data_IF_587332748348
#
_entry.id   IF_587332748348
#
_cell.length_a   1.000
_cell.length_b   1.000
_cell.length_c   1.000
_cell.angle_alpha   90.00
_cell.angle_beta   90.00
_cell.angle_gamma   90.00
#
_symmetry.space_group_name_H-M   'P 1'
#
loop_
_entity.id
_entity.type
_entity.pdbx_description
1 polymer ?
#
# COMPACT_ATOMS: atom_id res chain seq x y z
N UNK A 1 -15.53 -14.33 16.49
CA UNK A 1 -14.40 -14.21 17.04
C UNK A 1 -13.93 -13.45 16.97
N UNK A 2 -13.60 -12.26 17.98
CA UNK A 2 -13.02 -11.18 18.24
C UNK A 2 -11.78 -12.03 18.94
N UNK A 3 -10.57 -11.96 18.55
CA UNK A 3 -9.46 -12.25 19.37
C UNK A 3 -8.46 -11.28 19.66
N UNK A 4 -8.35 -11.37 21.26
CA UNK A 4 -8.00 -10.13 21.86
C UNK A 4 -6.40 -10.18 21.47
N UNK A 5 -5.87 -9.12 21.13
CA UNK A 5 -4.61 -8.91 20.43
C UNK A 5 -3.56 -8.26 21.50
N UNK A 6 -2.56 -8.71 22.26
CA UNK A 6 -2.09 -8.33 23.05
C UNK A 6 -0.72 -8.22 22.73
N UNK A 7 -0.37 -6.64 22.76
CA UNK A 7 0.93 -6.29 23.00
C UNK A 7 1.84 -6.43 21.34
N UNK A 8 1.41 -5.83 20.50
CA UNK A 8 1.77 -5.61 18.88
C UNK A 8 2.44 -4.81 18.63
N UNK A 9 3.86 -4.20 19.32
CA UNK A 9 4.68 -3.62 18.90
C UNK A 9 5.57 -3.81 17.24
N UNK A 10 4.87 -2.83 16.33
CA UNK A 10 5.43 -3.41 15.28
C UNK A 10 6.16 -1.43 14.94
N UNK A 11 7.66 -1.78 14.63
CA UNK A 11 8.45 -0.81 14.22
C UNK A 11 9.13 -0.58 12.78
N UNK A 12 8.51 0.25 12.24
CA UNK A 12 8.96 0.72 10.81
C UNK A 12 9.55 1.72 10.47
N UNK A 13 11.27 1.15 9.99
CA UNK A 13 11.82 2.18 10.02
C UNK A 13 11.92 3.08 9.06
N UNK A 14 12.19 4.19 9.00
CA UNK A 14 11.53 5.06 7.56
C UNK A 14 12.53 4.66 6.64
N UNK A 15 12.14 4.70 5.17
CA UNK A 15 12.79 4.52 4.26
C UNK A 15 13.28 2.98 3.97
N UNK A 16 12.37 1.97 4.95
CA UNK A 16 12.73 0.26 4.55
C UNK A 16 11.51 -0.11 4.25
N UNK A 17 11.34 -1.59 3.86
CA UNK A 17 10.46 -2.52 3.48
C UNK A 17 10.43 -3.54 4.69
N UNK A 18 9.26 -3.69 5.44
CA UNK A 18 8.84 -4.75 6.55
C UNK A 18 7.94 -5.48 6.27
N UNK A 19 8.49 -6.52 5.87
CA UNK A 19 7.88 -7.51 5.80
C UNK A 19 7.16 -7.95 6.82
N UNK A 20 5.50 -8.29 6.57
CA UNK A 20 4.89 -9.04 7.78
C UNK A 20 4.21 -10.17 7.74
N UNK A 21 4.69 -11.10 8.14
CA UNK A 21 4.19 -12.57 7.95
C UNK A 21 3.13 -13.04 8.89
N UNK A 22 2.46 -14.00 8.88
CA UNK A 22 1.99 -15.22 9.95
C UNK A 22 0.69 -15.45 8.89
N UNK A 23 -0.04 -16.74 10.01
CA UNK A 23 -1.23 -17.70 9.23
C UNK A 23 -1.98 -16.48 8.95
N UNK A 24 -2.90 -17.55 8.16
CA UNK A 24 -4.59 -16.86 8.24
C UNK A 24 -5.41 -16.94 9.28
N UNK A 25 -5.71 -15.00 9.74
CA UNK A 25 -6.11 -15.01 10.90
C UNK A 25 -5.13 -14.85 12.38
N UNK A 26 -3.93 -14.38 11.71
CA UNK A 26 -2.93 -14.27 12.98
C UNK A 26 -3.14 -12.63 13.17
N UNK A 27 -4.21 -11.75 12.35
CA UNK A 27 -4.40 -10.51 12.89
C UNK A 27 -3.66 -9.50 11.85
N UNK A 28 -3.22 -9.73 11.50
CA UNK A 28 -2.73 -8.61 10.12
C UNK A 28 -3.14 -7.90 9.25
N UNK A 29 -4.08 -8.22 9.15
CA UNK A 29 -5.05 -7.19 7.95
C UNK A 29 -6.28 -6.60 9.03
N UNK A 30 -6.02 -6.89 10.21
CA UNK A 30 -6.92 -6.42 11.05
C UNK A 30 -6.00 -5.19 11.95
N UNK A 31 -4.87 -5.48 11.92
CA UNK A 31 -3.97 -4.46 12.59
C UNK A 31 -3.76 -3.26 11.14
N UNK A 32 -3.75 -3.66 10.19
CA UNK A 32 -3.48 -2.54 9.00
C UNK A 32 -4.70 -1.88 8.78
N UNK A 33 -5.97 -2.60 9.02
CA UNK A 33 -7.05 -2.03 9.21
C UNK A 33 -7.06 -0.80 10.59
N UNK A 34 -6.53 -1.02 11.65
CA UNK A 34 -6.53 -0.41 12.31
C UNK A 34 -5.70 1.12 12.06
N UNK A 35 -4.51 0.59 11.58
CA UNK A 35 -3.52 1.58 11.23
C UNK A 35 -4.09 2.59 10.33
N UNK A 36 -5.19 2.41 9.09
CA UNK A 36 -5.65 2.58 8.32
C UNK A 36 -7.10 3.47 8.71
N UNK A 37 -7.52 3.56 9.96
CA UNK A 37 -8.44 4.05 10.38
C UNK A 37 -9.75 3.30 10.09
N UNK A 38 -9.55 2.28 9.46
CA UNK A 38 -11.19 1.73 8.57
C UNK A 38 -11.38 1.00 10.42
N UNK A 39 -10.41 0.10 11.24
CA UNK A 39 -11.32 0.05 12.70
C UNK A 39 -10.67 1.24 13.96
N UNK A 40 -11.67 1.61 15.06
CA UNK A 40 -10.89 2.01 15.87
C UNK A 40 -10.10 0.89 16.68
N UNK A 41 -8.97 1.45 17.31
CA UNK A 41 -8.18 0.86 17.92
C UNK A 41 -8.76 0.65 19.63
N UNK A 42 -8.50 -0.37 20.10
CA UNK A 42 -9.31 -0.31 21.49
C UNK A 42 -8.10 0.40 22.62
N UNK A 43 -6.80 0.09 22.34
CA UNK A 43 -6.08 0.39 23.20
C UNK A 43 -4.70 0.62 22.15
N UNK A 44 -3.29 1.47 22.54
CA UNK A 44 -2.47 1.23 22.08
C UNK A 44 -2.51 2.73 21.64
N UNK A 45 -1.06 3.10 21.22
CA UNK A 45 -0.77 3.73 20.15
C UNK A 45 -0.48 3.53 18.73
N UNK A 46 -0.33 5.18 18.03
CA UNK A 46 0.04 4.61 16.24
C UNK A 46 0.69 5.88 16.50
N UNK A 47 2.29 5.43 15.65
CA UNK A 47 3.33 7.18 15.79
C UNK A 47 3.69 7.41 14.33
N UNK A 48 3.51 8.15 13.79
CA UNK A 48 4.23 8.74 12.39
C UNK A 48 4.73 9.69 12.65
N UNK A 49 5.94 9.36 12.00
CA UNK A 49 7.12 10.36 11.57
C UNK A 49 7.00 11.53 13.20
N UNK A 50 7.43 10.52 14.40
CA UNK A 50 7.31 10.76 15.99
C UNK A 50 6.07 11.47 16.68
N UNK A 51 4.99 11.66 15.50
CA UNK A 51 3.45 11.93 16.40
C UNK A 51 3.09 11.06 16.31
N UNK A 52 2.22 10.90 17.63
CA UNK A 52 0.58 10.39 18.00
C UNK A 52 -0.10 10.59 16.79
N UNK A 53 -0.49 9.93 16.39
CA UNK A 53 -1.95 9.98 15.41
C UNK A 53 -2.90 9.50 15.61
N UNK A 54 -4.46 9.44 15.25
CA UNK A 54 -5.19 8.46 15.35
C UNK A 54 -6.21 8.92 14.27
N UNK A 55 -6.58 8.19 13.24
CA UNK A 55 -7.11 8.30 12.20
C UNK A 55 -8.69 8.11 12.71
N UNK A 56 -9.66 8.69 11.61
CA UNK A 56 -11.07 8.80 12.07
C UNK A 56 -11.61 7.74 10.91
N UNK A 57 -10.44 7.21 9.92
CA UNK A 57 -11.13 6.41 8.94
C UNK A 57 -9.95 6.83 7.92
N UNK A 58 -10.42 5.89 6.54
CA UNK A 58 -9.22 5.80 5.57
C UNK A 58 -8.79 7.19 4.98
N UNK A 59 -9.80 7.96 4.55
CA UNK A 59 -9.60 9.38 4.26
C UNK A 59 -8.49 9.76 4.96
N UNK A 60 -9.02 10.24 6.23
CA UNK A 60 -7.79 10.92 7.64
C UNK A 60 -6.09 10.01 7.32
N UNK A 61 -6.65 8.81 6.89
CA UNK A 61 -4.88 8.10 6.93
C UNK A 61 -4.34 8.71 5.80
N UNK A 62 -4.82 8.68 3.99
CA UNK A 62 -4.20 8.94 3.22
C UNK A 62 -4.15 9.96 3.50
N UNK A 63 -4.85 11.39 3.80
CA UNK A 63 -4.47 12.71 4.07
C UNK A 63 -2.74 12.80 4.75
N UNK A 64 -2.64 12.39 5.83
CA UNK A 64 -1.72 12.05 6.15
C UNK A 64 -0.43 11.27 6.02
N UNK A 65 -0.78 10.47 5.17
CA UNK A 65 0.59 9.76 4.50
C UNK A 65 0.87 8.42 4.24
N UNK A 66 -0.15 8.10 5.47
CA UNK A 66 -0.21 6.19 5.39
C UNK A 66 -1.60 5.78 3.79
N UNK A 67 -1.13 5.17 3.22
CA UNK A 67 -2.05 4.39 1.97
C UNK A 67 -1.99 2.77 2.30
N UNK A 68 -3.15 2.23 1.77
CA UNK A 68 -3.11 0.93 1.76
C UNK A 68 -3.55 0.01 0.42
N UNK A 69 -2.51 -0.62 -0.21
CA UNK A 69 -3.31 -1.28 -1.07
C UNK A 69 -3.67 -2.63 -0.85
N UNK A 70 -5.21 -2.74 -1.02
CA UNK A 70 -5.57 -3.72 -0.75
C UNK A 70 -5.58 -5.25 -1.38
N UNK A 71 -5.36 -6.67 -1.14
CA UNK A 71 -5.89 -7.60 -1.84
C UNK A 71 -6.86 -7.94 -2.70
N UNK A 72 -7.90 -7.23 -2.51
CA UNK A 72 -9.01 -7.28 -3.42
C UNK A 72 -8.64 -5.89 -4.19
N UNK A 73 -9.19 -5.74 -5.46
CA UNK A 73 -9.25 -4.65 -6.27
C UNK A 73 -10.68 -3.61 -6.73
N UNK A 74 -10.77 -2.61 -5.65
CA UNK A 74 -12.38 -1.83 -5.49
C UNK A 74 -11.70 -1.01 -6.40
N UNK A 75 -11.97 -1.06 -8.00
CA UNK A 75 -11.58 -0.21 -8.71
C UNK A 75 -12.75 -0.33 -9.71
N UNK A 76 -13.48 1.59 -10.15
CA UNK A 76 -14.75 1.76 -10.85
C UNK A 76 -14.31 0.95 -12.36
N UNK A 77 -14.40 -0.04 -12.68
CA UNK A 77 -14.17 -1.21 -13.74
C UNK A 77 -14.98 -0.52 -15.08
N UNK A 78 -16.00 0.51 -14.99
CA UNK A 78 -16.54 1.17 -16.29
C UNK A 78 -15.60 2.30 -16.55
N UNK A 79 -15.21 3.20 -15.64
CA UNK A 79 -14.30 4.65 -15.77
C UNK A 79 -12.73 4.41 -16.25
N UNK A 80 -12.11 4.91 -16.91
CA UNK A 80 -10.83 5.03 -17.41
C UNK A 80 -9.79 5.13 -16.31
N UNK A 81 -8.33 4.65 -16.70
CA UNK A 81 -7.72 4.80 -15.61
C UNK A 81 -7.10 5.98 -14.87
N UNK A 82 -7.67 7.43 -15.37
CA UNK A 82 -7.18 8.74 -15.30
C UNK A 82 -8.27 8.61 -13.80
N UNK A 83 -9.62 8.53 -14.28
CA UNK A 83 -10.58 8.48 -13.34
C UNK A 83 -10.47 7.79 -12.49
N UNK A 84 -9.82 6.62 -12.17
CA UNK A 84 -9.62 5.94 -10.95
C UNK A 84 -8.87 6.52 -9.90
N UNK A 85 -7.49 7.20 -10.88
CA UNK A 85 -6.41 7.66 -10.27
C UNK A 85 -6.62 8.97 -8.96
N UNK A 86 -7.55 9.69 -9.82
CA UNK A 86 -8.31 10.72 -9.30
C UNK A 86 -9.61 10.37 -8.28
N UNK A 87 -10.16 9.42 -8.40
CA UNK A 87 -11.48 9.29 -7.56
C UNK A 87 -11.55 9.69 -6.40
N UNK A 88 -12.69 10.76 -5.97
CA UNK A 88 -12.81 11.62 -4.84
C UNK A 88 -11.88 12.90 -5.11
N UNK A 89 -11.01 12.94 -5.61
CA UNK A 89 -9.96 14.06 -6.00
C UNK A 89 -10.02 14.99 -6.85
N UNK A 90 -10.83 15.42 -7.65
CA UNK A 90 -10.63 15.21 -9.17
C UNK A 90 -9.54 16.71 -9.20
N UNK A 91 -9.25 17.14 -9.55
CA UNK A 91 -8.66 18.80 -9.58
C UNK A 91 -9.03 19.34 -10.38
N UNK A 92 -9.41 20.46 -10.00
CA UNK A 92 -10.19 21.51 -10.23
C UNK A 92 -9.88 22.76 -10.86
N UNK A 93 -10.13 23.45 -11.66
CA UNK A 93 -9.64 24.87 -12.48
C UNK A 93 -10.52 25.74 -11.53
N UNK A 94 -10.02 27.29 -11.60
CA UNK A 94 -10.29 28.36 -11.27
C UNK A 94 -12.00 28.46 -11.20
N UNK A 95 -12.51 28.13 -12.40
CA UNK A 95 -14.08 27.81 -12.41
C UNK A 95 -14.80 26.69 -11.35
N UNK A 96 -13.86 26.00 -10.29
CA UNK A 96 -15.07 24.96 -9.98
C UNK A 96 -14.85 24.19 -10.78
N UNK A 97 -14.51 23.83 -12.11
CA UNK A 97 -14.66 22.69 -13.08
C UNK A 97 -13.39 21.91 -12.98
N UNK A 98 -13.91 20.29 -13.07
CA UNK A 98 -12.98 19.91 -13.54
C UNK A 98 -12.16 19.50 -14.22
N UNK A 99 -10.70 19.51 -14.32
CA UNK A 99 -9.68 19.83 -15.22
C UNK A 99 -8.75 18.02 -15.37
N UNK A 100 -9.44 18.36 -16.75
CA UNK A 100 -8.91 16.90 -17.22
C UNK A 100 -7.56 17.06 -17.75
N UNK A 101 -7.34 18.24 -18.16
CA UNK A 101 -5.89 18.81 -18.89
C UNK A 101 -4.49 18.07 -17.95
N UNK A 102 -4.79 18.55 -16.49
CA UNK A 102 -3.96 18.61 -15.67
C UNK A 102 -4.18 17.12 -15.18
N UNK A 103 -5.42 16.29 -15.08
CA UNK A 103 -5.92 14.93 -14.63
C UNK A 103 -4.49 14.13 -15.23
N UNK A 104 -4.67 14.12 -16.62
CA UNK A 104 -3.87 13.56 -17.84
C UNK A 104 -2.37 13.66 -17.95
N UNK A 105 -1.90 14.88 -17.37
CA UNK A 105 -0.44 15.18 -17.66
C UNK A 105 -0.19 14.70 -15.82
N UNK A 106 -1.02 14.96 -14.77
CA UNK A 106 -0.03 14.31 -13.90
C UNK A 106 -0.20 12.49 -13.43
N UNK A 107 -1.16 12.03 -14.11
CA UNK A 107 -1.10 10.49 -14.19
C UNK A 107 -0.22 10.15 -15.49
N UNK A 108 0.45 11.06 -16.62
CA UNK A 108 1.28 10.83 -17.45
C UNK A 108 2.73 10.94 -16.77
N UNK A 109 2.85 11.88 -16.40
CA UNK A 109 4.41 11.68 -15.38
C UNK A 109 4.08 10.80 -14.02
N UNK A 110 2.97 10.45 -13.72
CA UNK A 110 3.51 9.50 -12.34
C UNK A 110 3.53 8.17 -12.98
N UNK A 111 3.12 7.71 -13.79
CA UNK A 111 3.05 5.98 -14.66
C UNK A 111 4.58 6.61 -15.42
N UNK A 112 5.05 7.14 -16.40
CA UNK A 112 6.23 7.34 -16.33
C UNK A 112 7.22 7.23 -15.59
N UNK A 113 7.48 8.13 -14.56
CA UNK A 113 8.28 7.49 -13.21
C UNK A 113 8.36 6.51 -12.67
N UNK A 114 7.12 5.69 -12.69
CA UNK A 114 6.42 4.62 -12.31
C UNK A 114 7.60 3.06 -13.17
N UNK A 115 7.58 3.76 -14.67
CA UNK A 115 7.75 2.70 -15.48
C UNK A 115 6.49 1.76 -15.95
N UNK A 116 5.66 2.31 -15.88
CA UNK A 116 4.55 1.60 -15.95
C UNK A 116 3.67 1.87 -17.65
N UNK A 117 3.74 1.24 -18.21
CA UNK A 117 3.40 1.50 -19.74
C UNK A 117 1.40 1.06 -19.37
N UNK A 118 0.74 2.29 -19.95
CA UNK A 118 -0.92 2.06 -19.75
C UNK A 118 -1.60 2.88 -19.98
N UNK A 119 -2.48 2.78 -21.15
CA UNK A 119 -3.11 3.82 -21.86
C UNK A 119 -3.95 4.47 -20.87
N UNK A 120 -4.44 5.68 -20.36
CA UNK A 120 -5.10 6.67 -19.44
C UNK A 120 -6.25 6.85 -19.55
N UNK A 121 -6.64 6.56 -20.91
CA UNK A 121 -7.95 6.46 -21.26
C UNK A 121 -9.17 5.47 -21.56
N UNK A 122 -8.05 4.43 -21.65
CA UNK A 122 -9.15 2.84 -21.31
C UNK A 122 -9.97 2.72 -20.05
N UNK A 123 -10.82 1.89 -20.08
CA UNK A 123 -11.75 1.43 -19.20
C UNK A 123 -10.96 0.51 -18.64
N UNK A 124 -11.03 0.61 -16.59
CA UNK A 124 -10.69 -0.43 -16.24
C UNK A 124 -10.32 -1.83 -16.57
N UNK A 125 -12.15 -2.23 -16.82
CA UNK A 125 -12.57 -3.38 -17.17
C UNK A 125 -11.66 -4.09 -18.83
N UNK A 126 -10.85 -3.06 -19.09
CA UNK A 126 -10.31 -3.86 -20.42
C UNK A 126 -8.75 -4.16 -20.20
N UNK A 127 -8.39 -3.62 -18.64
CA UNK A 127 -6.49 -4.17 -17.98
C UNK A 127 -6.73 -5.61 -17.36
N UNK A 128 -5.52 -6.10 -17.86
CA UNK A 128 -5.50 -7.61 -16.65
C UNK A 128 -5.60 -7.00 -15.45
N UNK A 129 -5.67 -8.06 -14.73
CA UNK A 129 -5.64 -7.88 -13.55
C UNK A 129 -4.43 -7.37 -12.67
N UNK A 130 -3.38 -8.13 -13.53
CA UNK A 130 -1.21 -7.09 -13.03
C UNK A 130 -1.79 -5.77 -13.26
N UNK A 131 -1.98 -5.33 -14.50
CA UNK A 131 -2.11 -3.91 -14.83
C UNK A 131 -3.40 -3.26 -14.12
N UNK A 132 -4.39 -3.70 -13.75
CA UNK A 132 -4.90 -3.33 -12.28
C UNK A 132 -4.72 -3.09 -11.05
N UNK A 133 -3.36 -4.14 -10.80
CA UNK A 133 -3.33 -3.91 -9.63
C UNK A 133 -1.98 -2.97 -9.31
N UNK A 134 -0.96 -2.96 -10.64
CA UNK A 134 -0.01 -1.72 -10.82
C UNK A 134 -0.77 -0.13 -10.59
N UNK A 135 -2.40 -0.14 -11.58
CA UNK A 135 -2.68 0.70 -11.27
C UNK A 135 -3.35 1.78 -9.30
N UNK A 136 -3.57 0.42 -9.00
CA UNK A 136 -3.44 0.80 -7.54
C UNK A 136 -2.15 1.07 -6.63
N UNK A 137 -1.22 0.42 -6.95
CA UNK A 137 0.00 0.84 -6.53
C UNK A 137 0.38 2.32 -6.86
N UNK A 138 0.00 2.67 -7.89
CA UNK A 138 -0.02 3.96 -8.58
C UNK A 138 -0.58 5.04 -7.86
N UNK A 139 -1.63 4.59 -7.29
CA UNK A 139 -2.96 5.55 -6.94
C UNK A 139 -2.59 5.74 -5.45
N UNK A 140 -1.99 5.08 -4.98
CA UNK A 140 -1.75 5.24 -3.36
C UNK A 140 -0.45 5.87 -3.45
N UNK A 141 0.86 5.62 -4.52
CA UNK A 141 1.88 6.99 -4.37
C UNK A 141 1.46 7.91 -4.37
N UNK A 142 0.28 8.09 -5.75
CA UNK A 142 -0.39 9.82 -5.64
C UNK A 142 -0.66 10.84 -5.08
N UNK A 143 -1.34 10.16 -3.63
CA UNK A 143 -1.33 10.93 -2.73
C UNK A 143 -0.11 11.19 -1.47
N UNK A 144 0.92 11.24 -1.93
CA UNK A 144 2.46 11.55 -1.60
C UNK A 144 2.73 10.62 -0.60
N UNK A 145 2.04 9.69 -0.36
CA UNK A 145 2.13 8.61 0.74
C UNK A 145 3.56 8.49 1.22
N UNK A 146 3.90 8.66 2.78
CA UNK A 146 5.34 8.35 3.33
C UNK A 146 5.55 6.90 3.74
N UNK A 147 4.21 5.86 3.92
CA UNK A 147 3.82 4.70 4.51
C UNK A 147 3.00 4.14 3.05
N UNK A 148 3.59 2.90 2.69
CA UNK A 148 2.38 2.28 2.03
C UNK A 148 2.25 0.68 2.39
N UNK A 149 1.18 0.36 2.44
CA UNK A 149 0.53 -0.97 3.15
C UNK A 149 0.27 -2.16 1.69
N UNK A 150 0.63 -2.75 1.62
CA UNK A 150 1.05 -3.67 0.16
C UNK A 150 0.20 -5.32 0.59
N UNK A 151 -1.23 -5.14 0.60
CA UNK A 151 -1.30 -6.41 1.62
C UNK A 151 -1.57 -7.21 -0.14
N UNK A 152 -0.94 -8.90 0.16
CA UNK A 152 -0.48 -9.90 -0.93
C UNK A 152 -0.63 -9.37 -2.43
N UNK A 153 -0.14 -8.10 -2.68
CA UNK A 153 0.35 -7.61 -4.32
C UNK A 153 0.06 -8.60 -4.73
N UNK A 154 1.21 -9.76 -4.99
CA UNK A 154 2.11 -10.12 -5.79
C UNK A 154 0.83 -11.53 -6.13
N UNK A 155 -0.63 -12.04 -5.86
CA UNK A 155 -1.58 -13.08 -5.51
C UNK A 155 -1.64 -13.44 -7.00
N UNK A 156 -2.08 -12.37 -7.91
CA UNK A 156 -2.27 -12.44 -9.16
C UNK A 156 -1.28 -11.97 -10.13
N UNK A 157 0.06 -11.97 -9.81
CA UNK A 157 0.95 -11.63 -11.00
C UNK A 157 2.10 -12.49 -11.23
N UNK A 158 2.48 -12.71 -12.87
CA UNK A 158 3.40 -13.29 -13.08
C UNK A 158 4.81 -13.11 -12.64
N UNK A 159 5.86 -14.17 -12.73
CA UNK A 159 7.09 -13.68 -11.63
C UNK A 159 7.33 -12.69 -12.69
N UNK A 160 7.64 -12.10 -14.24
CA UNK A 160 8.33 -10.80 -14.46
C UNK A 160 7.81 -9.86 -14.21
N UNK A 161 6.18 -9.95 -13.73
CA UNK A 161 5.52 -8.93 -13.13
C UNK A 161 5.98 -8.37 -11.26
N UNK A 162 6.06 -9.52 -10.80
CA UNK A 162 6.57 -9.79 -9.32
C UNK A 162 7.60 -8.73 -9.43
N UNK A 163 8.87 -9.40 -10.39
CA UNK A 163 9.86 -8.59 -10.58
C UNK A 163 10.04 -6.71 -10.66
N UNK A 164 8.87 -6.42 -12.00
CA UNK A 164 8.72 -4.86 -12.06
C UNK A 164 8.29 -4.20 -10.81
N UNK A 165 7.28 -5.04 -9.83
CA UNK A 165 6.83 -4.75 -8.64
C UNK A 165 8.16 -4.46 -7.37
N UNK A 166 8.63 -5.58 -7.31
CA UNK A 166 10.10 -5.06 -6.24
C UNK A 166 10.93 -3.99 -6.93
N UNK A 167 10.88 -4.06 -8.14
CA UNK A 167 11.87 -2.93 -8.67
C UNK A 167 11.24 -1.41 -8.27
N UNK A 168 10.32 -1.43 -8.37
CA UNK A 168 9.55 -0.35 -7.44
C UNK A 168 9.47 0.17 -6.68
N UNK A 169 8.78 -1.17 -5.73
CA UNK A 169 9.40 -1.14 -3.96
C UNK A 169 10.70 -0.37 -4.05
N UNK A 170 11.75 -0.72 -4.76
CA UNK A 170 13.03 -0.29 -3.97
C UNK A 170 13.54 1.09 -4.07
N UNK A 171 12.81 1.88 -5.87
CA UNK A 171 12.74 2.92 -5.86
C UNK A 171 12.28 3.70 -4.97
N UNK A 172 10.64 3.60 -4.34
CA UNK A 172 10.38 3.89 -3.60
C UNK A 172 11.01 4.03 -1.91
N UNK A 173 11.33 3.06 -1.80
CA UNK A 173 12.33 2.89 -1.03
C UNK A 173 13.67 4.09 -0.76
N UNK A 174 14.13 3.71 -1.86
CA UNK A 174 15.09 5.09 -2.47
C UNK A 174 15.03 6.31 -2.27
N UNK A 175 13.73 6.59 -2.71
CA UNK A 175 12.78 7.90 -2.04
C UNK A 175 12.38 8.45 -0.55
N UNK A 176 12.96 7.36 0.01
CA UNK A 176 12.13 7.00 1.68
C UNK A 176 10.95 6.83 2.20
N UNK A 177 10.55 6.48 1.08
CA UNK A 177 9.08 5.68 1.44
C UNK A 177 8.95 4.70 2.35
N UNK A 178 8.37 4.44 3.59
CA UNK A 178 8.29 2.92 3.86
C UNK A 178 6.89 2.42 3.52
N UNK A 179 7.76 0.72 3.64
CA UNK A 179 6.83 0.08 2.62
C UNK A 179 6.32 -1.23 3.83
N UNK A 180 5.43 -1.51 4.31
CA UNK A 180 4.35 -2.71 4.58
C UNK A 180 4.64 -3.55 3.87
N UNK A 181 4.97 -4.91 3.89
CA UNK A 181 4.51 -6.19 2.45
C UNK A 181 4.54 -7.52 3.40
N UNK A 182 3.07 -7.36 3.21
CA UNK A 182 2.37 -8.31 3.84
C UNK A 182 2.41 -9.65 3.07
N UNK A 183 3.19 -11.00 2.97
CA UNK A 183 3.05 -11.80 2.04
C UNK A 183 3.07 -13.05 2.40
N UNK A 184 2.35 -14.25 2.61
CA UNK A 184 2.88 -15.89 2.68
C UNK A 184 3.86 -16.71 1.87
N UNK A 185 4.57 -15.62 1.35
CA UNK A 185 5.59 -16.08 -0.10
C UNK A 185 7.00 -16.16 0.50
N UNK A 186 7.37 -16.75 0.88
CA UNK A 186 8.79 -16.77 1.92
C UNK A 186 9.64 -15.87 1.02
N UNK A 187 9.89 -16.57 -0.07
CA UNK A 187 10.83 -16.41 -0.89
C UNK A 187 10.97 -14.53 -1.50
N UNK A 188 9.43 -14.45 -1.43
CA UNK A 188 9.17 -12.54 -1.65
C UNK A 188 9.89 -12.03 -0.71
N UNK A 189 9.56 -12.48 0.26
CA UNK A 189 9.66 -11.85 1.65
C UNK A 189 11.42 -11.34 1.68
N UNK A 190 12.06 -12.89 1.62
CA UNK A 190 13.54 -12.71 2.12
C UNK A 190 13.89 -12.31 1.05
N UNK A 191 13.65 -11.99 -0.24
CA UNK A 191 14.09 -10.79 -1.66
C UNK A 191 13.59 -9.11 -1.64
N UNK A 192 13.18 -9.05 -0.84
CA UNK A 192 12.24 -7.32 -0.55
C UNK A 192 12.73 -7.22 0.61
N UNK A 193 12.46 -7.70 1.59
CA UNK A 193 12.13 -6.99 2.70
C UNK A 193 13.41 -6.57 3.49
N UNK A 194 13.86 -5.79 4.20
CA UNK A 194 15.33 -5.49 5.07
C UNK A 194 14.73 -5.82 6.75
N UNK A 195 13.66 -6.11 6.91
CA UNK A 195 12.84 -6.63 8.18
C UNK A 195 12.01 -7.52 8.20
N UNK A 196 11.77 -8.45 8.70
CA UNK A 196 10.70 -9.24 8.90
C UNK A 196 10.04 -9.54 10.56
N UNK A 197 8.71 -9.21 10.93
CA UNK A 197 8.34 -9.41 11.61
C UNK A 197 6.67 -10.37 11.47
N UNK A 198 6.79 -11.42 12.48
CA UNK A 198 5.89 -12.66 12.54
C UNK A 198 5.04 -12.57 13.76
N UNK A 199 3.49 -12.36 12.88
CA UNK A 199 2.52 -12.52 14.09
C UNK A 199 2.50 -14.04 13.90
N UNK A 200 1.52 -14.11 15.11
CA UNK A 200 0.85 -15.73 15.55
C UNK A 200 0.14 -15.29 16.51
N UNK A 201 -1.34 -15.90 15.99
CA UNK A 201 -2.52 -16.02 17.34
C UNK A 201 -2.51 -15.03 18.11
N UNK A 202 -2.58 -13.64 17.26
CA UNK A 202 -2.55 -12.06 17.86
C UNK A 202 -1.60 -11.27 18.25
N UNK A 203 -0.43 -11.95 18.50
CA UNK A 203 0.95 -11.59 19.26
C UNK A 203 1.91 -11.51 18.33
N UNK A 204 2.94 -10.50 18.90
CA UNK A 204 4.33 -10.26 17.40
C UNK A 204 5.33 -11.19 18.29
N UNK A 205 5.45 -12.51 17.48
CA UNK A 205 6.35 -13.27 18.28
C UNK A 205 8.06 -12.79 18.06
N UNK A 206 8.32 -12.53 16.73
CA UNK A 206 9.68 -11.90 16.31
C UNK A 206 9.75 -10.77 15.49
N UNK A 207 10.46 -9.98 15.71
CA UNK A 207 11.04 -9.04 14.56
C UNK A 207 12.64 -9.23 14.21
N UNK A 208 13.16 -9.56 13.16
CA UNK A 208 14.54 -9.74 12.63
C UNK A 208 14.96 -8.50 11.40
N UNK A 209 16.07 -8.66 11.19
CA UNK A 209 16.31 -8.32 9.76
C UNK A 209 16.75 -9.48 8.63
N UNK A 210 16.01 -9.31 7.92
CA UNK A 210 15.84 -10.08 6.70
C UNK A 210 17.04 -11.02 6.65
N UNK A 211 18.43 -10.26 6.81
CA UNK A 211 19.78 -10.99 6.63
C UNK A 211 20.24 -12.08 7.36
N UNK A 212 19.33 -11.75 8.65
CA UNK A 212 19.72 -12.61 10.16
C UNK A 212 18.79 -13.31 10.09
N UNK A 213 18.06 -13.90 9.07
CA UNK A 213 16.84 -15.22 9.22
C UNK A 213 17.26 -16.18 8.24
N UNK A 214 17.36 -17.29 8.28
CA UNK A 214 17.95 -18.36 7.92
C UNK A 214 16.47 -19.08 7.90
#
# INVERSE_FOLDING_TARGET
CIRDRDHINLNVKPGSIMGLMGENGAGKSTMMKCLFGTYQKDEGTIILDGKEVNFSGPKDALENGVAMVHQELNQCLERSVVDNLFLGRYPKNSLGVIDEGRMKKEASDLFRKLGITVNLTQPMKRMSVSQRQMCEIAKAISYNSKEIVLDEPTSSLTAPEVAKLFKMMRQLKEQGISLIYISHKMDEIFEICDQISVLRDGSLVMTKDSKDTN
#
